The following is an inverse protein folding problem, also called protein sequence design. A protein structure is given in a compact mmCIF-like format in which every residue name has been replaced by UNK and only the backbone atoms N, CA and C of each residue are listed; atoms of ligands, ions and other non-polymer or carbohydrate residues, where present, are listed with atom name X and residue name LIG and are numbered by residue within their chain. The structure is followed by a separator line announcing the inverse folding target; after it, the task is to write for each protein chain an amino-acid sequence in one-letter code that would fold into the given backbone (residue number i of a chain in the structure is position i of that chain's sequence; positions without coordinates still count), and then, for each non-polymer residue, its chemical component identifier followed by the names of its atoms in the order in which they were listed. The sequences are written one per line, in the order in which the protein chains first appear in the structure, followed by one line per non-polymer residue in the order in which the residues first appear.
data_IF_917521872213
#
_entry.id   IF_917521872213
#
_cell.length_a   1.000
_cell.length_b   1.000
_cell.length_c   1.000
_cell.angle_alpha   90.00
_cell.angle_beta   90.00
_cell.angle_gamma   90.00
#
_symmetry.space_group_name_H-M   'P 1'
#
loop_
_entity.id
_entity.type
_entity.pdbx_description
1 polymer ?
#
# COMPACT_ATOMS: atom_id res chain seq x y z
N UNK A 1 -16.23 39.90 37.25
CA UNK A 1 -16.77 38.40 37.32
C UNK A 1 -16.95 38.53 35.80
N UNK A 2 -17.67 39.39 35.68
CA UNK A 2 -18.11 39.83 33.82
C UNK A 2 -17.40 39.48 32.39
N UNK A 3 -16.19 40.05 32.74
CA UNK A 3 -15.00 40.64 32.45
C UNK A 3 -14.64 39.03 31.51
N UNK A 4 -13.96 38.06 32.66
CA UNK A 4 -13.73 36.68 32.27
C UNK A 4 -14.22 35.52 31.41
N UNK A 5 -15.70 35.97 31.57
CA UNK A 5 -16.48 35.17 31.29
C UNK A 5 -17.33 35.41 29.43
N UNK A 6 -16.20 36.82 29.48
CA UNK A 6 -16.59 37.12 27.83
C UNK A 6 -15.26 36.64 27.18
N UNK A 7 -13.99 36.77 27.51
CA UNK A 7 -12.97 36.14 27.26
C UNK A 7 -12.91 34.97 26.88
N UNK A 8 -13.24 33.77 28.27
CA UNK A 8 -13.79 32.56 28.09
C UNK A 8 -14.46 31.83 26.56
N UNK A 9 -15.69 32.77 26.68
CA UNK A 9 -16.57 32.87 25.48
C UNK A 9 -15.64 33.15 23.74
N UNK A 10 -14.93 34.18 24.51
CA UNK A 10 -14.12 34.55 23.00
C UNK A 10 -12.59 33.89 22.47
N UNK A 11 -12.16 33.04 23.58
CA UNK A 11 -11.55 31.95 23.25
C UNK A 11 -12.29 30.23 23.01
N UNK A 12 -13.45 30.32 23.55
CA UNK A 12 -14.16 29.06 22.96
C UNK A 12 -14.68 29.12 21.58
N UNK A 13 -14.82 30.37 21.02
CA UNK A 13 -15.41 30.85 19.63
C UNK A 13 -14.07 30.77 18.83
N UNK A 14 -12.97 31.08 18.86
CA UNK A 14 -11.68 31.49 18.62
C UNK A 14 -11.51 29.77 17.96
N UNK A 15 -11.45 28.92 19.38
CA UNK A 15 -11.01 27.48 19.15
C UNK A 15 -12.09 26.92 18.02
N UNK A 16 -13.38 27.05 18.42
CA UNK A 16 -14.14 26.37 17.42
C UNK A 16 -14.32 26.63 16.18
N UNK A 17 -14.19 28.42 15.75
CA UNK A 17 -13.78 28.59 14.51
C UNK A 17 -12.37 28.19 13.82
N UNK A 18 -11.15 27.71 14.68
CA UNK A 18 -9.89 27.35 14.28
C UNK A 18 -10.20 25.52 14.24
N UNK A 19 -10.83 25.23 14.62
CA UNK A 19 -11.22 24.12 14.60
C UNK A 19 -12.04 23.75 13.01
N UNK A 20 -13.38 24.55 13.09
CA UNK A 20 -14.09 24.71 12.10
C UNK A 20 -12.80 25.37 10.46
N UNK A 21 -11.95 25.85 10.50
CA UNK A 21 -10.89 26.29 9.77
C UNK A 21 -10.14 24.98 9.09
N UNK A 22 -9.84 24.18 10.76
CA UNK A 22 -8.94 22.85 9.96
C UNK A 22 -10.41 21.88 9.46
N UNK A 23 -11.10 21.82 9.81
CA UNK A 23 -11.95 20.73 9.05
C UNK A 23 -12.18 21.23 8.06
N UNK A 24 -12.30 22.82 7.48
CA UNK A 24 -13.09 22.80 6.28
C UNK A 24 -11.20 23.05 5.24
N UNK A 25 -10.16 22.85 6.00
CA UNK A 25 -8.87 22.32 5.17
C UNK A 25 -8.38 20.71 5.00
N UNK A 26 -9.50 20.19 5.78
CA UNK A 26 -9.54 18.75 5.20
C UNK A 26 -10.73 18.41 4.37
N UNK A 27 -11.66 18.97 4.50
CA UNK A 27 -13.11 18.90 3.49
C UNK A 27 -12.64 19.69 2.41
N UNK A 28 -12.13 20.09 1.59
CA UNK A 28 -11.69 20.26 -0.11
C UNK A 28 -12.24 19.29 -0.69
N UNK A 29 -11.98 18.26 -0.13
CA UNK A 29 -12.58 16.93 -0.59
C UNK A 29 -14.47 16.30 -0.40
N UNK A 30 -14.90 17.35 0.08
CA UNK A 30 -16.34 16.88 0.03
C UNK A 30 -17.27 17.13 -0.08
N UNK A 31 -17.98 16.94 -1.75
CA UNK A 31 -18.72 16.64 -2.48
C UNK A 31 -19.28 16.43 -3.54
N UNK A 32 -18.65 14.44 -3.51
CA UNK A 32 -19.08 13.32 -4.33
C UNK A 32 -18.48 12.39 -3.68
N UNK A 33 -19.95 11.38 -3.80
CA UNK A 33 -18.85 9.74 -3.68
C UNK A 33 -18.29 9.68 -5.15
N UNK A 34 -16.69 9.71 -4.71
CA UNK A 34 -16.11 9.61 -5.88
C UNK A 34 -16.57 8.06 -6.24
N UNK A 35 -17.06 7.95 -7.62
CA UNK A 35 -17.12 6.86 -8.16
C UNK A 35 -16.02 6.83 -7.85
N UNK A 36 -15.58 5.26 -7.39
CA UNK A 36 -14.97 4.61 -7.42
C UNK A 36 -14.11 4.14 -8.52
N UNK A 37 -14.45 3.39 -9.70
CA UNK A 37 -14.57 3.82 -10.88
C UNK A 37 -13.80 5.26 -11.46
N UNK A 38 -13.73 6.32 -11.26
CA UNK A 38 -13.31 7.71 -11.35
C UNK A 38 -12.53 7.87 -10.81
N UNK A 39 -12.17 7.42 -9.46
CA UNK A 39 -10.67 7.65 -9.23
C UNK A 39 -9.92 6.41 -9.37
N UNK A 40 -10.21 5.10 -9.74
CA UNK A 40 -9.37 4.45 -10.91
C UNK A 40 -8.61 4.60 -12.25
N UNK A 41 -9.60 5.87 -12.46
CA UNK A 41 -9.49 5.98 -13.75
C UNK A 41 -8.60 7.14 -14.29
N UNK A 42 -8.85 8.16 -12.98
CA UNK A 42 -7.84 9.00 -12.50
C UNK A 42 -6.44 8.40 -12.40
N UNK A 43 -6.75 7.86 -11.39
CA UNK A 43 -5.04 6.72 -11.38
C UNK A 43 -4.44 6.37 -12.66
N UNK A 44 -4.90 5.31 -13.55
CA UNK A 44 -4.81 4.73 -14.88
C UNK A 44 -4.59 5.92 -15.60
N UNK A 45 -5.07 7.28 -15.33
CA UNK A 45 -4.68 8.52 -16.66
C UNK A 45 -3.50 8.67 -16.23
N UNK A 46 -3.03 8.95 -14.97
CA UNK A 46 -1.43 9.24 -14.56
C UNK A 46 -0.72 8.43 -14.32
N UNK A 47 -1.05 6.93 -14.21
CA UNK A 47 -0.28 6.09 -14.63
C UNK A 47 0.36 6.62 -16.23
N UNK A 48 -0.56 6.48 -17.11
CA UNK A 48 -0.32 6.68 -18.41
C UNK A 48 0.33 7.68 -18.52
N UNK A 49 0.42 8.78 -18.50
CA UNK A 49 0.54 10.08 -18.21
C UNK A 49 2.49 9.71 -18.00
N UNK A 50 2.58 9.51 -16.85
CA UNK A 50 3.88 8.69 -16.12
C UNK A 50 4.61 7.85 -16.95
N UNK A 51 4.45 6.97 -17.51
CA UNK A 51 5.24 6.13 -18.65
C UNK A 51 5.10 6.80 -19.43
N UNK A 52 4.31 7.82 -20.47
CA UNK A 52 4.78 8.79 -21.37
C UNK A 52 5.71 10.04 -21.10
N UNK A 53 5.51 10.30 -19.78
CA UNK A 53 6.98 10.98 -19.59
C UNK A 53 7.77 10.22 -19.25
N UNK A 54 7.91 8.94 -19.11
CA UNK A 54 9.12 7.38 -18.81
C UNK A 54 9.86 7.34 -20.42
N UNK A 55 9.06 6.88 -21.06
CA UNK A 55 9.24 7.22 -22.67
C UNK A 55 9.84 8.77 -23.12
N UNK A 56 9.23 9.54 -22.85
CA UNK A 56 9.61 10.82 -23.05
C UNK A 56 11.48 11.43 -22.61
N UNK A 57 11.72 10.81 -21.28
CA UNK A 57 12.88 11.01 -20.66
C UNK A 57 13.42 9.94 -20.97
N UNK A 58 13.06 8.14 -21.64
CA UNK A 58 14.07 7.71 -21.94
C UNK A 58 14.23 7.90 -23.38
N UNK A 59 13.53 8.61 -24.16
CA UNK A 59 14.29 9.27 -25.46
C UNK A 59 14.95 10.24 -25.51
N UNK A 60 15.42 10.91 -24.36
CA UNK A 60 15.35 12.25 -24.59
C UNK A 60 17.46 11.51 -24.03
N UNK A 61 17.42 10.51 -22.84
CA UNK A 61 18.38 9.98 -22.30
C UNK A 61 19.18 9.15 -23.86
N UNK A 62 18.17 8.94 -24.76
CA UNK A 62 18.58 8.19 -26.11
C UNK A 62 19.59 9.30 -26.83
N UNK A 63 18.87 10.43 -27.19
CA UNK A 63 19.41 11.50 -28.01
C UNK A 63 20.30 12.10 -27.54
N UNK A 64 20.77 12.21 -25.91
CA UNK A 64 22.04 13.02 -24.99
C UNK A 64 23.10 11.91 -25.07
N UNK A 65 23.10 10.96 -25.25
CA UNK A 65 24.27 9.93 -25.44
C UNK A 65 25.55 9.96 -24.37
N UNK A 66 24.36 10.24 -23.04
CA UNK A 66 25.22 10.08 -21.65
C UNK A 66 25.00 8.73 -20.86
N UNK A 67 26.11 7.66 -21.41
CA UNK A 67 26.37 6.24 -20.67
C UNK A 67 27.15 7.01 -18.96
N UNK A 68 26.62 7.74 -18.44
CA UNK A 68 27.64 7.68 -16.86
C UNK A 68 26.46 7.61 -15.99
N UNK A 69 26.70 6.38 -15.10
CA UNK A 69 25.32 6.49 -14.03
C UNK A 69 25.80 6.90 -12.89
N UNK A 70 24.56 7.72 -12.48
CA UNK A 70 24.17 8.61 -10.93
C UNK A 70 22.96 7.80 -10.07
N UNK A 71 23.86 6.59 -9.46
CA UNK A 71 23.14 6.34 -8.94
C UNK A 71 23.57 4.96 -7.80
N UNK A 72 25.04 4.43 -7.75
CA UNK A 72 26.01 4.06 -6.95
C UNK A 72 26.15 5.00 -5.84
N UNK A 73 25.51 5.87 -5.09
CA UNK A 73 26.21 6.44 -3.62
C UNK A 73 24.59 6.06 -2.61
N UNK A 74 23.98 5.10 -2.74
CA UNK A 74 23.56 4.46 -1.33
C UNK A 74 24.52 3.89 -0.39
N UNK A 75 25.69 4.40 -0.07
CA UNK A 75 26.34 3.45 0.76
C UNK A 75 25.78 3.45 2.66
N UNK A 76 24.63 2.58 3.06
CA UNK A 76 24.24 2.62 4.26
C UNK A 76 25.73 1.99 5.05
N UNK A 77 25.93 2.84 5.66
CA UNK A 77 26.83 2.95 7.10
C UNK A 77 26.80 1.01 8.02
N UNK A 78 27.72 0.41 7.67
CA UNK A 78 27.10 -1.27 8.12
C UNK A 78 28.26 -0.30 9.72
N UNK A 79 27.28 -0.76 10.79
CA UNK A 79 27.59 -0.38 12.53
C UNK A 79 27.25 -1.54 12.31
N UNK A 80 28.23 -2.53 13.04
CA UNK A 80 27.62 -3.33 13.71
C UNK A 80 26.90 -3.86 14.94
N UNK A 81 25.70 -4.68 14.82
CA UNK A 81 25.73 -6.00 16.01
C UNK A 81 25.26 -6.70 16.39
N UNK A 82 26.30 -7.97 16.12
CA UNK A 82 25.76 -9.75 16.38
C UNK A 82 25.09 -9.68 16.82
N UNK A 83 23.42 -10.32 16.44
CA UNK A 83 22.45 -10.66 17.03
C UNK A 83 22.07 -11.86 16.32
N UNK A 84 21.78 -13.12 17.03
CA UNK A 84 21.46 -14.01 15.64
C UNK A 84 19.65 -13.76 16.20
N UNK A 85 19.05 -12.86 15.00
CA UNK A 85 18.05 -13.30 15.22
C UNK A 85 17.56 -14.52 13.91
N UNK A 86 16.74 -14.98 14.74
CA UNK A 86 16.28 -16.40 13.36
C UNK A 86 15.31 -15.51 13.15
N UNK A 87 15.58 -15.06 11.52
CA UNK A 87 14.32 -15.04 10.74
C UNK A 87 13.19 -16.08 10.66
N UNK A 88 12.07 -15.89 11.94
CA UNK A 88 10.90 -16.60 11.30
C UNK A 88 10.53 -15.71 10.50
N UNK A 89 10.59 -15.39 9.05
CA UNK A 89 9.93 -15.14 8.05
C UNK A 89 8.38 -15.77 8.48
N UNK A 90 7.87 -14.46 8.89
CA UNK A 90 6.28 -13.82 8.96
C UNK A 90 6.03 -13.87 7.68
N UNK A 91 5.22 -15.21 6.85
CA UNK A 91 5.01 -15.16 5.48
C UNK A 91 3.86 -14.58 5.62
N UNK A 92 3.96 -13.19 4.88
CA UNK A 92 2.83 -12.23 4.45
C UNK A 92 2.33 -12.59 3.13
N UNK A 93 1.81 -13.69 3.45
CA UNK A 93 0.43 -15.02 2.62
C UNK A 93 -0.74 -13.67 2.52
N UNK A 94 -0.45 -13.39 1.10
CA UNK A 94 -1.82 -12.57 0.40
C UNK A 94 -2.89 -14.14 0.25
N UNK A 95 -2.91 -14.65 1.52
CA UNK A 95 -3.86 -16.38 1.32
C UNK A 95 -4.91 -16.17 0.90
N UNK A 96 -5.52 -15.47 0.78
CA UNK A 96 -6.92 -14.91 0.48
C UNK A 96 -6.86 -14.20 -0.74
N UNK A 97 -5.82 -13.89 -1.54
CA UNK A 97 -5.82 -13.55 -3.07
C UNK A 97 -4.78 -13.92 -3.83
N UNK A 98 -4.02 -15.10 -3.23
CA UNK A 98 -3.61 -16.27 -4.06
C UNK A 98 -4.71 -16.90 -5.24
N UNK A 99 -4.45 -16.56 -6.37
CA UNK A 99 -5.22 -17.66 -7.58
C UNK A 99 -5.36 -18.74 -6.76
N UNK A 100 -6.53 -19.35 -6.83
CA UNK A 100 -6.56 -20.93 -6.09
C UNK A 100 -5.60 -21.69 -6.69
N UNK A 101 -4.56 -21.79 -6.00
CA UNK A 101 -3.36 -22.38 -7.03
C UNK A 101 -3.31 -23.29 -7.81
N UNK A 102 -3.34 -23.69 -8.71
CA UNK A 102 -4.00 -24.46 -9.67
C UNK A 102 -3.64 -26.26 -9.02
N UNK A 103 -4.90 -26.65 -8.15
CA UNK A 103 -4.37 -28.06 -7.74
C UNK A 103 -4.20 -28.57 -8.99
N UNK A 104 -3.14 -29.51 -8.86
CA UNK A 104 -2.86 -30.41 -10.09
C UNK A 104 -3.12 -31.51 -9.21
N UNK A 105 -4.20 -32.03 -10.56
CA UNK A 105 -4.96 -33.33 -10.44
C UNK A 105 -3.87 -34.25 -10.73
N UNK A 106 -3.20 -35.03 -9.91
CA UNK A 106 -2.49 -36.03 -9.55
C UNK A 106 -2.54 -36.77 -11.33
N UNK A 107 -1.46 -36.01 -12.38
CA UNK A 107 -1.55 -37.08 -13.77
C UNK A 107 0.29 -37.69 -13.50
N UNK A 108 -0.20 -38.88 -14.00
CA UNK A 108 1.32 -39.56 -14.40
C UNK A 108 2.38 -38.80 -15.11
N UNK A 109 3.57 -38.85 -13.83
CA UNK A 109 4.90 -38.05 -14.81
C UNK A 109 5.38 -39.29 -15.29
N UNK A 110 5.46 -38.04 -16.87
CA UNK A 110 5.78 -38.92 -17.99
C UNK A 110 7.43 -39.44 -17.57
N UNK A 111 7.84 -40.71 -18.10
CA UNK A 111 9.17 -41.36 -18.28
C UNK A 111 10.13 -40.25 -19.12
N UNK A 112 10.97 -38.58 -18.89
CA UNK A 112 11.17 -38.10 -19.56
C UNK A 112 12.58 -38.51 -19.12
N UNK A 113 13.43 -38.44 -20.19
CA UNK A 113 15.03 -38.20 -20.15
C UNK A 113 15.59 -37.12 -19.27
N UNK A 114 16.21 -37.63 -18.02
CA UNK A 114 16.94 -36.34 -17.75
C UNK A 114 17.51 -35.44 -18.56
N UNK A 115 17.76 -35.50 -19.98
CA UNK A 115 18.80 -34.86 -20.90
C UNK A 115 17.63 -33.76 -21.61
N UNK A 116 16.82 -34.28 -21.75
CA UNK A 116 15.39 -33.27 -22.12
C UNK A 116 15.02 -32.58 -21.05
N UNK A 117 14.92 -32.92 -19.80
CA UNK A 117 14.08 -31.97 -18.75
C UNK A 117 15.55 -30.95 -18.62
N UNK A 118 16.88 -30.65 -18.48
CA UNK A 118 17.84 -30.15 -18.63
C UNK A 118 17.69 -29.23 -19.82
N UNK A 119 17.30 -29.74 -21.32
CA UNK A 119 17.26 -28.92 -22.15
C UNK A 119 16.34 -28.09 -22.07
N UNK A 120 15.33 -28.49 -21.55
CA UNK A 120 13.74 -27.57 -21.32
C UNK A 120 14.40 -26.41 -20.17
N UNK A 121 15.13 -27.27 -18.85
CA UNK A 121 15.13 -26.05 -17.93
C UNK A 121 15.78 -24.99 -18.46
N UNK A 122 17.19 -25.29 -19.11
CA UNK A 122 17.76 -24.29 -19.90
C UNK A 122 17.20 -23.38 -20.62
N UNK A 123 16.38 -23.64 -21.20
CA UNK A 123 15.36 -22.73 -22.58
C UNK A 123 14.75 -21.81 -21.47
N UNK A 124 14.00 -22.47 -20.87
CA UNK A 124 12.92 -21.58 -19.69
C UNK A 124 13.71 -20.44 -18.86
N UNK A 125 15.10 -21.28 -18.37
CA UNK A 125 16.05 -20.09 -17.87
C UNK A 125 16.37 -19.23 -18.96
N UNK A 126 16.33 -19.08 -19.58
CA UNK A 126 16.90 -18.27 -20.95
C UNK A 126 15.68 -17.47 -21.33
N UNK A 127 14.73 -17.74 -21.37
CA UNK A 127 13.50 -16.76 -21.83
C UNK A 127 13.53 -16.04 -20.68
N UNK A 128 13.21 -16.55 -19.28
CA UNK A 128 13.06 -15.57 -18.11
C UNK A 128 14.07 -14.76 -17.23
N UNK A 129 15.39 -15.02 -17.86
CA UNK A 129 16.30 -13.94 -17.43
C UNK A 129 16.14 -13.18 -18.76
N UNK A 130 16.10 -13.46 -19.58
CA UNK A 130 15.59 -12.36 -20.75
C UNK A 130 14.52 -11.35 -20.74
N UNK A 131 13.18 -12.01 -20.22
CA UNK A 131 12.59 -10.95 -19.81
C UNK A 131 13.13 -10.26 -18.55
N UNK A 132 13.81 -10.94 -16.88
CA UNK A 132 13.89 -9.81 -16.60
C UNK A 132 14.43 -8.88 -16.41
N UNK A 133 15.92 -9.10 -17.44
CA UNK A 133 17.31 -8.03 -17.46
C UNK A 133 16.72 -7.10 -18.63
N UNK A 134 15.99 -7.70 -19.75
CA UNK A 134 15.59 -6.14 -20.70
C UNK A 134 14.61 -5.49 -20.16
N UNK A 135 13.32 -5.95 -19.61
CA UNK A 135 12.38 -5.59 -19.12
C UNK A 135 12.85 -4.75 -17.61
N UNK A 136 14.26 -4.72 -17.27
CA UNK A 136 14.63 -4.10 -15.70
C UNK A 136 13.86 -4.48 -14.88
N UNK A 137 13.54 -5.63 -14.17
CA UNK A 137 12.71 -5.88 -13.76
C UNK A 137 13.34 -6.87 -12.25
N UNK A 138 13.25 -6.62 -10.99
CA UNK A 138 14.23 -7.39 -10.00
C UNK A 138 14.36 -8.94 -10.07
N UNK A 139 15.26 -9.02 -10.21
CA UNK A 139 15.64 -10.71 -9.88
C UNK A 139 14.75 -11.74 -9.50
N UNK A 140 14.07 -11.05 -8.11
CA UNK A 140 13.25 -11.88 -7.22
C UNK A 140 12.04 -12.05 -7.95
N UNK A 141 12.11 -11.50 -8.94
CA UNK A 141 10.59 -12.22 -9.97
C UNK A 141 10.80 -13.33 -10.15
N UNK A 142 11.92 -14.18 -10.32
CA UNK A 142 12.24 -15.40 -10.81
C UNK A 142 11.83 -16.39 -9.72
N UNK A 143 11.86 -15.87 -8.57
CA UNK A 143 11.19 -17.06 -7.32
C UNK A 143 9.55 -16.46 -6.84
N UNK A 144 9.07 -15.71 -7.84
CA UNK A 144 7.83 -14.62 -7.56
C UNK A 144 6.99 -15.82 -7.73
N UNK A 145 5.93 -16.40 -6.70
CA UNK A 145 4.42 -17.49 -7.67
C UNK A 145 3.25 -16.67 -8.15
N UNK A 146 3.72 -15.49 -9.11
CA UNK A 146 2.68 -14.97 -9.80
C UNK A 146 3.56 -15.59 -11.39
N UNK A 147 4.82 -15.54 -11.04
CA UNK A 147 5.67 -16.08 -12.76
C UNK A 147 5.25 -17.64 -12.87
N UNK A 148 4.98 -18.12 -11.44
CA UNK A 148 5.01 -19.68 -11.79
C UNK A 148 3.26 -19.83 -11.99
N UNK A 149 2.71 -19.47 -11.79
CA UNK A 149 1.27 -19.19 -12.03
C UNK A 149 1.08 -19.01 -13.96
N UNK A 150 2.04 -17.84 -13.99
CA UNK A 150 1.75 -17.62 -15.61
C UNK A 150 2.62 -18.52 -16.82
N UNK A 151 3.13 -18.75 -15.80
CA UNK A 151 3.99 -20.36 -16.71
C UNK A 151 2.97 -21.73 -16.63
N UNK A 152 2.26 -22.22 -15.49
CA UNK A 152 0.98 -22.97 -15.48
C UNK A 152 0.00 -22.70 -16.48
N UNK A 153 -0.55 -21.49 -16.47
CA UNK A 153 -1.33 -21.26 -16.95
C UNK A 153 -1.24 -21.26 -18.86
N UNK A 154 0.15 -20.81 -19.07
CA UNK A 154 0.44 -20.73 -20.16
C UNK A 154 1.02 -22.34 -21.04
N UNK A 155 0.98 -22.82 -19.88
CA UNK A 155 1.03 -24.41 -20.59
C UNK A 155 -0.42 -24.87 -21.00
N UNK A 156 -1.19 -24.35 -20.23
CA UNK A 156 -2.97 -25.00 -20.43
C UNK A 156 -3.58 -24.37 -21.99
N UNK A 157 -2.85 -23.30 -21.71
CA UNK A 157 -3.33 -21.99 -23.38
C UNK A 157 -2.78 -22.88 -24.58
N UNK A 158 -4.23 -23.21 -25.19
CA UNK A 158 -4.00 -23.46 -26.61
C UNK A 158 -2.89 -22.57 -27.33
N UNK A 159 -2.38 -23.74 -28.26
CA UNK A 159 -1.58 -22.50 -29.59
C UNK A 159 -1.97 -21.64 -30.25
N UNK A 160 -1.79 -20.48 -30.00
CA UNK A 160 -3.12 -19.64 -31.04
C UNK A 160 -3.57 -17.86 -30.09
N UNK A 161 -3.88 -18.24 -28.85
CA UNK A 161 -4.18 -17.10 -27.99
C UNK A 161 -3.06 -15.98 -28.10
N UNK A 162 -3.97 -14.78 -27.89
CA UNK A 162 -2.86 -13.56 -27.93
C UNK A 162 -2.38 -12.87 -26.73
N UNK A 163 -1.31 -12.84 -25.99
CA UNK A 163 -1.06 -11.89 -24.98
C UNK A 163 -2.39 -10.79 -24.89
N UNK A 164 -2.34 -10.66 -23.24
CA UNK A 164 -3.00 -9.38 -23.60
C UNK A 164 -2.51 -7.73 -23.95
N UNK A 165 -3.24 -7.20 -24.13
CA UNK A 165 -2.72 -5.88 -25.01
C UNK A 165 -2.25 -4.69 -23.93
N UNK A 166 -1.77 -3.67 -23.66
CA UNK A 166 -1.29 -2.89 -22.94
C UNK A 166 -2.87 -2.74 -22.24
N UNK A 167 -3.46 -2.31 -22.84
CA UNK A 167 -4.86 -1.43 -22.81
C UNK A 167 -5.81 -2.28 -21.96
N UNK A 168 -5.97 -3.52 -22.88
CA UNK A 168 -6.78 -4.64 -21.59
C UNK A 168 -5.92 -5.18 -20.39
N UNK A 169 -4.71 -5.05 -20.28
CA UNK A 169 -4.21 -5.15 -18.56
C UNK A 169 -4.48 -3.79 -17.76
N UNK A 170 -4.61 -2.58 -18.11
CA UNK A 170 -4.56 -1.20 -17.68
C UNK A 170 -6.03 -0.97 -17.25
N UNK A 171 -6.98 -1.68 -18.29
CA UNK A 171 -8.59 -1.42 -17.76
C UNK A 171 -9.38 -2.44 -17.53
N UNK A 172 -9.31 -3.57 -18.09
CA UNK A 172 -10.20 -4.89 -18.28
C UNK A 172 -9.37 -5.49 -17.12
N UNK A 173 -8.20 -6.00 -16.97
CA UNK A 173 -7.89 -6.82 -16.05
C UNK A 173 -7.62 -6.68 -14.48
N UNK A 174 -6.94 -5.09 -14.93
CA UNK A 174 -7.04 -4.09 -13.40
C UNK A 174 -8.04 -3.76 -12.97
N UNK A 175 -9.37 -3.86 -13.60
CA UNK A 175 -10.95 -3.55 -13.37
C UNK A 175 -10.85 -4.52 -12.16
N UNK A 176 -11.01 -5.81 -13.02
CA UNK A 176 -11.22 -7.25 -12.56
C UNK A 176 -10.05 -7.49 -11.34
N UNK A 177 -9.15 -7.11 -11.06
CA UNK A 177 -8.26 -7.69 -9.97
C UNK A 177 -8.72 -6.68 -8.54
N UNK A 178 -9.26 -5.04 -9.09
CA UNK A 178 -9.54 -4.19 -8.49
C UNK A 178 -10.70 -5.09 -7.75
N UNK A 179 -12.13 -5.28 -8.47
CA UNK A 179 -13.25 -6.10 -7.76
C UNK A 179 -12.96 -7.33 -6.90
N UNK A 180 -11.79 -8.25 -7.45
CA UNK A 180 -11.35 -9.02 -6.66
C UNK A 180 -11.25 -8.63 -5.44
N UNK A 181 -9.93 -8.03 -5.38
CA UNK A 181 -9.86 -7.19 -3.99
C UNK A 181 -10.72 -6.36 -3.63
N UNK A 182 -11.32 -6.07 -3.46
CA UNK A 182 -12.61 -5.03 -3.24
C UNK A 182 -13.45 -6.23 -2.34
N UNK A 183 -13.73 -7.11 -2.99
CA UNK A 183 -15.06 -8.26 -2.16
C UNK A 183 -13.78 -8.80 -1.02
N UNK A 184 -12.74 -9.33 -1.15
CA UNK A 184 -11.78 -9.91 -0.15
C UNK A 184 -11.77 -8.45 0.88
N UNK A 185 -11.63 -7.30 0.73
CA UNK A 185 -11.74 -6.20 1.54
C UNK A 185 -12.98 -6.35 2.34
N UNK A 186 -13.82 -6.16 1.62
CA UNK A 186 -15.67 -6.41 2.46
C UNK A 186 -15.89 -7.65 3.08
N UNK A 187 -15.21 -8.75 2.78
CA UNK A 187 -15.44 -9.98 3.90
C UNK A 187 -14.28 -9.40 4.89
N UNK A 188 -13.19 -8.52 5.07
CA UNK A 188 -13.01 -7.96 6.27
C UNK A 188 -13.82 -6.92 7.19
N UNK A 189 -14.34 -6.69 6.23
CA UNK A 189 -15.40 -5.45 6.55
C UNK A 189 -16.29 -6.24 7.32
N UNK A 190 -16.86 -7.41 7.50
CA UNK A 190 -17.93 -8.30 8.17
C UNK A 190 -17.12 -8.68 9.18
N UNK A 191 -16.17 -9.08 9.01
CA UNK A 191 -15.30 -9.71 10.08
C UNK A 191 -15.06 -8.82 11.35
N UNK A 192 -14.79 -7.52 11.18
CA UNK A 192 -14.68 -6.61 11.90
C UNK A 192 -15.89 -6.00 12.40
N UNK A 193 -16.79 -6.54 12.25
CA UNK A 193 -18.27 -6.06 13.17
C UNK A 193 -18.47 -7.10 14.39
N UNK A 194 -17.74 -8.43 13.91
CA UNK A 194 -18.36 -9.01 14.74
C UNK A 194 -16.99 -9.39 15.73
N UNK A 195 -15.89 -9.18 15.73
CA UNK A 195 -13.93 -9.57 16.31
C UNK A 195 -13.79 -8.37 16.85
N UNK A 196 -14.10 -6.89 16.56
CA UNK A 196 -13.55 -5.58 15.86
C UNK A 196 -12.37 -5.79 15.29
N UNK A 197 -11.50 -4.52 15.15
CA UNK A 197 -10.16 -4.34 14.45
C UNK A 197 -9.12 -3.18 15.43
N UNK A 198 -7.92 -3.83 14.91
CA UNK A 198 -7.04 -3.04 15.36
C UNK A 198 -6.51 -1.81 14.47
N UNK A 199 -6.47 -0.61 14.56
CA UNK A 199 -6.06 0.34 13.54
C UNK A 199 -4.51 0.56 14.18
N UNK A 200 -3.66 0.73 12.86
CA UNK A 200 -2.33 0.36 13.11
C UNK A 200 -2.12 1.81 12.50
N UNK A 201 -1.22 3.09 12.82
CA UNK A 201 -0.82 3.97 12.75
C UNK A 201 0.60 4.32 12.36
N UNK A 202 1.61 4.51 11.34
CA UNK A 202 2.68 4.58 11.28
C UNK A 202 3.27 5.91 10.31
N UNK A 203 4.35 6.77 11.01
CA UNK A 203 4.21 7.74 10.10
C UNK A 203 6.35 7.41 9.52
N UNK A 204 6.08 8.48 8.40
CA UNK A 204 7.47 8.00 7.68
C UNK A 204 8.02 9.67 7.25
N UNK A 205 9.10 9.88 7.26
CA UNK A 205 9.74 11.15 6.91
C UNK A 205 10.65 11.13 5.87
N UNK A 206 10.66 11.44 4.93
CA UNK A 206 12.10 11.29 3.96
C UNK A 206 12.43 12.96 4.03
N UNK A 207 14.02 13.00 4.86
CA UNK A 207 14.56 14.15 4.89
C UNK A 207 14.89 15.01 3.62
N UNK A 208 15.03 14.06 2.11
CA UNK A 208 15.98 14.63 0.95
C UNK A 208 14.67 15.53 0.39
N UNK A 209 12.93 15.07 0.43
CA UNK A 209 12.27 15.80 -0.29
C UNK A 209 11.54 16.56 1.21
N UNK A 210 11.43 16.49 1.88
CA UNK A 210 10.44 16.72 3.19
C UNK A 210 9.38 16.34 3.01
N UNK A 211 9.13 15.35 2.72
CA UNK A 211 7.67 14.62 2.45
C UNK A 211 7.41 13.95 3.55
N UNK A 212 6.17 14.35 4.71
CA UNK A 212 5.89 13.39 5.19
C UNK A 212 4.30 12.88 5.48
N UNK A 213 4.65 11.40 5.60
CA UNK A 213 3.44 10.62 5.26
C UNK A 213 2.99 9.94 6.67
N UNK A 214 1.84 9.66 6.63
CA UNK A 214 1.10 8.92 7.99
C UNK A 214 0.57 7.52 6.93
N UNK A 215 0.72 6.38 7.52
CA UNK A 215 0.03 5.25 7.14
C UNK A 215 -0.98 4.79 7.90
N UNK A 216 -2.06 4.39 7.15
CA UNK A 216 -3.14 3.86 8.58
C UNK A 216 -3.65 2.37 7.92
N UNK A 217 -3.78 1.40 8.68
CA UNK A 217 -3.78 -0.22 8.25
C UNK A 217 -4.75 -0.22 9.21
N UNK A 218 -5.85 -1.27 9.02
CA UNK A 218 -6.90 -1.82 9.86
C UNK A 218 -6.34 -3.32 9.54
N UNK A 219 -6.02 -3.54 10.94
CA UNK A 219 -5.91 -4.74 11.55
C UNK A 219 -7.23 -5.88 11.92
N UNK A 220 -7.43 -7.20 11.06
CA UNK A 220 -8.32 -8.42 11.72
C UNK A 220 -8.17 -9.76 11.61
N UNK A 221 -8.88 -10.32 12.77
CA UNK A 221 -8.57 -11.47 12.47
C UNK A 221 -8.27 -12.21 11.12
N UNK A 222 -8.86 -12.09 10.35
CA UNK A 222 -8.86 -12.16 8.84
C UNK A 222 -7.47 -11.95 8.08
N UNK A 223 -6.96 -10.50 8.66
CA UNK A 223 -6.06 -10.30 7.88
C UNK A 223 -5.63 -8.41 8.06
N UNK A 224 -4.89 -7.93 7.15
CA UNK A 224 -4.39 -6.34 7.02
C UNK A 224 -4.84 -5.97 5.60
N UNK A 225 -5.12 -4.82 5.83
CA UNK A 225 -5.55 -3.87 4.90
C UNK A 225 -5.41 -2.62 5.10
N UNK A 226 -4.74 -1.89 4.22
CA UNK A 226 -3.99 -0.55 3.59
C UNK A 226 -5.53 0.22 3.81
N UNK A 227 -5.72 1.78 4.91
CA UNK A 227 -6.97 1.93 5.09
C UNK A 227 -6.65 3.27 3.88
N UNK A 228 -5.66 4.02 3.90
CA UNK A 228 -5.06 5.17 3.17
C UNK A 228 -3.97 5.72 4.08
N UNK A 229 -3.35 6.76 3.50
CA UNK A 229 -2.27 7.57 3.56
C UNK A 229 -2.77 8.69 3.47
N UNK A 230 -1.96 9.62 4.54
CA UNK A 230 -2.25 11.21 4.14
C UNK A 230 -0.40 11.89 4.29
N UNK A 231 -0.61 12.45 3.05
CA UNK A 231 0.19 13.50 3.05
C UNK A 231 0.48 15.00 3.89
N UNK A 232 1.49 15.20 5.14
CA UNK A 232 1.47 16.13 5.87
C UNK A 232 2.48 16.80 5.44
N UNK A 233 2.97 17.06 4.36
CA UNK A 233 4.52 17.88 4.11
C UNK A 233 4.02 18.87 4.23
N UNK A 234 2.98 19.52 3.74
CA UNK A 234 2.44 20.85 3.90
C UNK A 234 2.58 21.37 5.19
N UNK A 235 2.31 20.48 6.47
CA UNK A 235 2.09 21.01 7.92
C UNK A 235 3.06 21.45 8.78
N UNK A 236 3.33 22.42 9.02
CA UNK A 236 4.44 23.40 9.60
C UNK A 236 4.65 22.70 10.99
N UNK A 237 3.44 22.27 12.01
CA UNK A 237 3.16 21.99 12.86
C UNK A 237 2.43 20.95 13.11
N UNK A 238 3.26 19.39 13.53
CA UNK A 238 2.60 18.33 13.69
C UNK A 238 2.37 18.29 15.80
N UNK A 239 1.77 18.84 15.84
CA UNK A 239 1.81 18.96 17.47
C UNK A 239 1.09 17.54 18.04
N UNK A 240 0.45 17.50 19.22
CA UNK A 240 -0.09 16.26 19.88
C UNK A 240 -2.13 17.03 19.10
N UNK A 241 -2.07 18.12 19.16
CA UNK A 241 -3.33 18.20 19.13
C UNK A 241 -4.19 18.16 17.12
N UNK A 242 -3.03 18.10 16.41
CA UNK A 242 -2.89 17.72 15.54
C UNK A 242 -3.14 16.07 14.56
N UNK A 243 -2.30 15.28 15.52
CA UNK A 243 -2.29 14.07 15.79
C UNK A 243 -3.46 12.99 16.14
N UNK A 244 -3.93 14.22 17.43
CA UNK A 244 -5.20 13.50 17.81
C UNK A 244 -6.21 13.55 16.80
N UNK A 245 -6.30 15.27 16.32
CA UNK A 245 -8.03 15.15 15.22
C UNK A 245 -7.89 14.26 14.07
N UNK A 246 -6.01 14.11 13.93
CA UNK A 246 -6.29 13.21 12.63
C UNK A 246 -6.65 11.32 12.94
N UNK A 247 -6.53 10.83 14.31
CA UNK A 247 -6.36 10.32 14.73
C UNK A 247 -8.26 9.56 14.96
N UNK A 248 -8.49 10.64 15.30
CA UNK A 248 -9.99 10.67 15.86
C UNK A 248 -10.80 10.96 14.49
N UNK A 249 -10.66 11.37 13.75
CA UNK A 249 -10.88 11.29 12.46
C UNK A 249 -11.26 10.34 11.98
N UNK A 250 -10.34 9.56 11.54
CA UNK A 250 -9.93 8.37 11.49
C UNK A 250 -10.92 6.81 11.86
N UNK A 251 -10.90 6.64 13.39
CA UNK A 251 -11.85 6.35 14.11
C UNK A 251 -13.23 6.06 13.59
N UNK A 252 -13.70 7.67 13.86
CA UNK A 252 -14.89 8.12 13.23
C UNK A 252 -14.99 7.84 11.83
N UNK A 253 -14.17 7.78 10.93
CA UNK A 253 -14.37 6.88 9.37
C UNK A 253 -14.59 5.47 9.18
N UNK A 254 -13.75 5.05 9.97
CA UNK A 254 -13.80 3.56 10.34
C UNK A 254 -14.99 2.68 11.36
N UNK A 255 -15.60 3.77 11.90
CA UNK A 255 -16.48 3.65 12.68
C UNK A 255 -16.20 2.77 14.21
N UNK A 256 -15.85 3.52 15.28
CA UNK A 256 -15.85 3.38 16.31
C UNK A 256 -15.99 2.43 17.17
N UNK A 257 -17.06 1.81 17.26
CA UNK A 257 -17.99 0.89 17.14
C UNK A 257 -16.79 -0.25 16.77
N UNK A 258 -15.96 -0.21 15.71
CA UNK A 258 -15.43 -1.40 15.29
C UNK A 258 -13.83 -1.72 15.73
N UNK A 259 -13.58 -0.54 16.47
CA UNK A 259 -11.95 -0.84 16.80
C UNK A 259 -11.83 -0.43 18.09
N UNK A 260 -11.25 -1.52 18.40
CA UNK A 260 -11.08 -2.15 19.92
C UNK A 260 -9.12 -1.76 20.80
N UNK A 261 -8.48 -1.22 19.60
CA UNK A 261 -7.20 -0.78 19.89
C UNK A 261 -6.68 0.07 18.96
N UNK A 262 -5.58 0.94 19.27
CA UNK A 262 -4.69 1.32 18.50
C UNK A 262 -3.62 1.32 18.90
N UNK A 263 -2.40 1.04 17.56
CA UNK A 263 -1.30 0.77 17.86
C UNK A 263 -0.29 2.41 16.65
N UNK A 264 0.40 2.38 17.53
CA UNK A 264 1.06 3.76 17.11
C UNK A 264 2.38 3.50 17.73
N UNK A 265 3.17 4.14 16.89
CA UNK A 265 5.04 4.63 17.36
C UNK A 265 4.72 4.78 18.74
N UNK A 266 6.16 4.68 19.07
CA UNK A 266 6.94 4.63 20.80
C UNK A 266 6.72 6.38 20.55
N UNK A 267 6.67 7.64 20.03
CA UNK A 267 6.90 8.85 19.80
C UNK A 267 5.88 8.82 20.92
N UNK A 268 6.83 10.49 21.74
CA UNK A 268 6.35 10.68 22.93
C UNK A 268 4.64 11.60 22.79
N UNK A 269 4.95 12.34 21.49
CA UNK A 269 3.51 12.80 21.00
C UNK A 269 2.58 11.65 20.95
N UNK A 270 2.72 10.64 19.94
CA UNK A 270 1.76 9.82 20.18
C UNK A 270 0.85 9.05 21.47
N UNK A 271 2.33 8.42 22.25
CA UNK A 271 1.84 8.66 23.86
C UNK A 271 0.76 9.48 24.36
N UNK A 272 1.01 10.69 24.22
CA UNK A 272 -0.13 12.06 24.91
C UNK A 272 -1.42 11.72 24.02
N UNK A 273 -1.70 11.40 22.78
CA UNK A 273 -2.65 11.88 21.87
C UNK A 273 -3.03 10.27 22.42
N UNK A 274 -2.71 9.38 22.39
CA UNK A 274 -3.21 7.55 23.21
C UNK A 274 -4.48 7.82 23.67
N UNK A 275 -3.38 8.48 24.72
CA UNK A 275 -4.12 8.84 26.60
C UNK A 275 -5.39 10.11 25.94
N UNK A 276 -5.14 10.13 25.36
CA UNK A 276 -6.04 11.90 24.90
C UNK A 276 -8.04 10.90 24.77
N UNK A 277 -7.23 10.35 23.28
CA UNK A 277 -8.06 9.39 22.69
C UNK A 277 -8.76 8.18 23.56
N UNK A 278 -8.11 7.32 24.39
CA UNK A 278 -8.94 6.85 25.96
C UNK A 278 -9.58 7.48 26.97
N UNK A 279 -9.59 8.88 26.70
CA UNK A 279 -10.35 9.61 27.49
C UNK A 279 -11.94 10.17 26.87
N UNK A 280 -11.45 10.32 25.92
CA UNK A 280 -12.60 10.42 25.07
C UNK A 280 -13.53 8.88 24.36
N UNK A 281 -13.31 8.03 24.46
CA UNK A 281 -13.26 6.58 24.11
C UNK A 281 -13.20 5.33 25.41
N UNK A 282 -13.87 5.38 26.01
CA UNK A 282 -13.42 4.48 27.45
C UNK A 282 -13.42 2.88 26.90
N UNK A 283 -13.73 2.71 25.45
CA UNK A 283 -13.21 1.30 25.40
C UNK A 283 -12.33 0.76 24.53
N UNK A 284 -11.35 2.11 24.44
CA UNK A 284 -10.60 1.61 23.15
C UNK A 284 -9.07 1.78 24.75
N UNK A 285 -7.80 0.37 24.13
CA UNK A 285 -7.11 -0.09 24.67
C UNK A 285 -5.87 -0.07 23.86
#
# INVERSE_FOLDING_TARGET
MMKLLKEAKEKKMDKKRRTDEFLSQLREEEDECVDDVSAMRQATQESIQSQHEWHRREEFRRSTGGWDNIYEEGRSFSLGSRGRYREERSEFSLRGTIPELVKIKSSRKPKVSESILKTLRKKMGEAVSKFIIYDRLPFRLASSPWLYNLIQVSMEVVKGVKLPTPYEISDVYLTSEYEQVREWVNELKTHRKQLGATLMCDGWTNSLNQMHIINFLVYCSKGTVFWKSVDVSNIRSRDAEFYYNLLDKVVEEIGEEYIIQIVTDNEATMKAVGKRLMLKRNHLY
#
